data_IF_846800434847
#
_entry.id   IF_846800434847
#
_cell.length_a   1.000
_cell.length_b   1.000
_cell.length_c   1.000
_cell.angle_alpha   90.00
_cell.angle_beta   90.00
_cell.angle_gamma   90.00
#
_symmetry.space_group_name_H-M   'P 1'
#
loop_
_entity.id
_entity.type
_entity.pdbx_description
1 polymer ?
#
# COMPACT_ATOMS: atom_id res chain seq x y z
N UNK A 1 5.19 -8.61 -4.17
CA UNK A 1 5.78 -10.16 -4.02
C UNK A 1 5.94 -10.36 -5.74
N UNK A 2 7.07 -11.15 -5.59
CA UNK A 2 7.87 -11.01 -7.13
C UNK A 2 8.72 -10.34 -7.01
N UNK A 3 8.93 -9.44 -8.38
CA UNK A 3 9.96 -8.26 -8.70
C UNK A 3 9.21 -6.98 -8.19
N UNK A 4 8.19 -7.07 -7.80
CA UNK A 4 7.49 -5.48 -7.27
C UNK A 4 7.30 -5.60 -5.80
N UNK A 5 7.50 -4.11 -5.09
CA UNK A 5 7.75 -3.54 -3.91
C UNK A 5 6.78 -2.03 -3.62
N UNK A 6 6.30 -2.66 -2.91
CA UNK A 6 4.76 -1.22 -2.28
C UNK A 6 5.04 -1.30 -1.11
N UNK A 7 4.97 0.20 -0.88
CA UNK A 7 4.36 0.40 0.74
C UNK A 7 3.17 0.91 1.54
N UNK A 8 3.08 0.15 2.43
CA UNK A 8 1.38 0.13 2.94
C UNK A 8 1.34 1.18 4.24
N UNK A 9 0.73 2.12 3.99
CA UNK A 9 0.70 2.88 5.01
C UNK A 9 -0.23 3.44 5.62
N UNK A 10 -1.58 2.70 5.34
CA UNK A 10 -2.72 2.25 6.08
C UNK A 10 -3.69 1.16 6.16
N UNK A 11 -4.49 0.82 7.10
CA UNK A 11 -5.39 -0.19 6.31
C UNK A 11 -7.00 0.32 6.98
N UNK A 12 -7.77 0.08 6.23
CA UNK A 12 -9.15 0.13 6.69
C UNK A 12 -9.81 -1.18 6.61
N UNK A 13 -10.62 -2.04 7.42
CA UNK A 13 -11.02 -2.94 7.63
C UNK A 13 -12.29 -3.05 8.40
N UNK A 14 -13.30 -3.88 7.92
CA UNK A 14 -14.69 -3.90 8.59
C UNK A 14 -14.74 -5.24 9.24
N UNK A 15 -14.70 -5.40 10.82
CA UNK A 15 -14.59 -6.66 10.91
C UNK A 15 -15.65 -7.20 11.33
N UNK A 16 -17.08 -6.89 10.53
CA UNK A 16 -18.40 -7.26 10.39
C UNK A 16 -18.41 -8.18 9.20
N UNK A 17 -18.17 -7.13 7.90
CA UNK A 17 -18.26 -7.34 6.75
C UNK A 17 -17.04 -8.25 6.03
N UNK A 18 -16.09 -8.37 7.10
CA UNK A 18 -14.63 -8.75 6.85
C UNK A 18 -13.98 -8.02 4.88
N UNK A 19 -14.62 -6.89 4.46
CA UNK A 19 -14.14 -6.06 3.83
C UNK A 19 -12.72 -5.49 3.89
N UNK A 20 -11.66 -5.22 3.25
CA UNK A 20 -10.50 -5.33 3.60
C UNK A 20 -9.78 -4.10 2.15
N UNK A 21 -9.57 -2.52 2.83
CA UNK A 21 -9.05 -1.89 1.78
C UNK A 21 -7.12 -1.50 2.31
N UNK A 22 -6.18 -1.44 1.79
CA UNK A 22 -4.95 -0.91 2.02
C UNK A 22 -4.61 0.63 1.17
N UNK A 23 -4.21 1.38 2.03
CA UNK A 23 -3.62 2.76 1.47
C UNK A 23 -2.19 2.54 1.10
N UNK A 24 -1.55 2.19 -0.36
CA UNK A 24 -0.92 2.20 -0.98
C UNK A 24 -0.30 3.57 -1.35
N UNK A 25 1.16 3.81 -0.41
CA UNK A 25 2.08 4.37 -1.95
C UNK A 25 3.28 3.90 -2.60
N UNK A 26 2.66 4.01 -3.82
CA UNK A 26 3.71 3.19 -5.26
C UNK A 26 4.57 4.17 -5.00
N UNK A 27 6.26 3.40 -4.99
CA UNK A 27 7.51 3.50 -5.49
C UNK A 27 7.76 3.76 -6.79
N UNK A 28 6.99 3.48 -7.91
CA UNK A 28 7.41 3.56 -9.08
C UNK A 28 6.97 4.24 -10.00
N UNK A 29 6.19 5.48 -9.28
CA UNK A 29 6.17 6.82 -9.58
C UNK A 29 7.50 7.37 -10.18
N UNK A 30 7.58 8.19 -11.31
CA UNK A 30 8.29 8.54 -11.68
C UNK A 30 7.88 10.03 -12.42
N UNK A 31 7.19 10.79 -12.22
CA UNK A 31 6.66 11.73 -12.73
C UNK A 31 7.08 13.41 -11.46
N UNK A 32 6.73 14.41 -11.77
CA UNK A 32 7.33 15.28 -11.06
C UNK A 32 6.36 15.50 -9.61
N UNK A 33 7.01 16.33 -8.73
CA UNK A 33 6.15 16.23 -7.39
C UNK A 33 5.25 16.97 -7.10
N UNK A 34 3.82 16.69 -7.96
CA UNK A 34 2.55 16.91 -7.85
C UNK A 34 1.60 16.33 -7.28
N UNK A 35 1.18 17.04 -6.67
CA UNK A 35 0.37 16.19 -5.25
C UNK A 35 -0.75 15.62 -5.73
N UNK A 36 -1.44 16.58 -6.75
CA UNK A 36 -2.79 16.35 -7.51
C UNK A 36 -2.37 15.17 -8.21
N UNK A 37 -1.99 15.22 -9.18
CA UNK A 37 -0.81 13.75 -10.10
C UNK A 37 -1.02 12.73 -9.01
N UNK A 38 -0.28 12.96 -8.55
CA UNK A 38 -0.08 11.47 -7.23
C UNK A 38 -1.39 11.14 -6.78
N UNK A 39 -1.83 12.05 -6.25
CA UNK A 39 -3.25 11.16 -5.66
C UNK A 39 -4.33 10.83 -6.98
N UNK A 40 -5.24 12.10 -7.66
CA UNK A 40 -5.56 11.52 -8.86
C UNK A 40 -5.33 10.06 -9.65
N UNK A 41 -3.83 9.81 -10.01
CA UNK A 41 -3.48 8.57 -10.69
C UNK A 41 -2.99 8.18 -9.74
N UNK A 42 -3.64 7.66 -8.83
CA UNK A 42 -3.97 6.53 -7.33
C UNK A 42 -2.38 6.13 -7.31
N UNK A 43 -1.67 6.84 -7.10
CA UNK A 43 0.16 6.51 -6.61
C UNK A 43 -0.08 6.35 -5.20
N UNK A 44 -0.83 7.22 -4.95
CA UNK A 44 -1.01 7.14 -3.42
C UNK A 44 -2.70 7.36 -3.40
N UNK A 45 -3.12 5.85 -2.77
CA UNK A 45 -4.84 5.89 -2.73
C UNK A 45 -5.08 4.36 -1.98
N UNK A 46 -6.30 4.52 -1.70
CA UNK A 46 -6.67 3.17 -1.19
C UNK A 46 -7.14 2.06 -2.38
N UNK A 47 -6.87 0.78 -2.21
CA UNK A 47 -6.71 -0.46 -2.89
C UNK A 47 -7.71 -1.32 -2.13
N UNK A 48 -8.34 -1.97 -3.34
CA UNK A 48 -9.27 -3.52 -2.62
C UNK A 48 -8.17 -4.77 -2.78
N UNK A 49 -8.68 -5.38 -2.12
CA UNK A 49 -8.14 -7.18 -2.00
C UNK A 49 -7.61 -7.33 -3.69
N UNK A 50 -7.84 -7.17 -4.67
CA UNK A 50 -7.74 -7.47 -6.10
C UNK A 50 -6.32 -7.09 -6.55
N UNK A 51 -6.08 -5.94 -5.88
CA UNK A 51 -4.56 -5.23 -6.43
C UNK A 51 -3.66 -6.28 -5.64
N UNK A 52 -4.08 -6.93 -4.86
CA UNK A 52 -2.94 -8.23 -4.72
C UNK A 52 -3.12 -9.51 -5.61
N UNK A 53 -2.14 -10.00 -6.25
CA UNK A 53 -2.03 -11.07 -6.83
C UNK A 53 -2.58 -12.46 -6.10
N UNK A 54 -3.56 -12.88 -6.69
CA UNK A 54 -3.39 -14.30 -5.73
C UNK A 54 -2.99 -15.02 -5.76
N UNK A 55 -2.10 -15.39 -6.70
CA UNK A 55 -1.22 -16.82 -7.23
C UNK A 55 0.40 -16.37 -6.23
N UNK A 56 0.37 -15.30 -5.98
CA UNK A 56 1.70 -14.71 -5.37
C UNK A 56 1.85 -14.94 -3.93
N UNK A 57 3.28 -14.89 -3.58
CA UNK A 57 3.64 -14.96 -2.11
C UNK A 57 3.86 -13.72 -1.88
N UNK A 58 3.61 -13.12 -0.53
CA UNK A 58 3.49 -11.46 -0.29
C UNK A 58 5.04 -12.58 1.00
N UNK A 59 6.20 -11.67 1.48
CA UNK A 59 6.42 -11.09 2.80
C UNK A 59 6.07 -9.94 2.89
N UNK A 60 6.00 -9.41 4.12
CA UNK A 60 5.65 -8.12 4.99
C UNK A 60 7.02 -8.14 5.68
N UNK A 61 7.58 -6.69 5.93
CA UNK A 61 8.09 -6.11 6.34
C UNK A 61 7.48 -5.13 7.52
N UNK A 62 7.49 -5.21 8.39
CA UNK A 62 7.01 -4.60 9.80
C UNK A 62 7.73 -3.55 10.77
N UNK A 63 8.71 -2.58 10.42
CA UNK A 63 10.10 -1.76 11.36
C UNK A 63 9.23 -1.65 12.83
N UNK A 64 10.25 -1.95 13.51
CA UNK A 64 9.59 -1.98 14.97
C UNK A 64 10.58 -0.44 15.70
N UNK A 65 9.63 -0.04 16.18
CA UNK A 65 10.60 1.76 16.94
C UNK A 65 11.31 0.98 18.28
N UNK A 66 12.24 1.49 17.92
CA UNK A 66 13.69 1.36 18.76
C UNK A 66 12.92 1.97 20.46
N UNK A 67 13.09 1.37 21.42
CA UNK A 67 13.05 1.68 22.58
C UNK A 67 14.34 2.64 23.60
N UNK A 68 14.17 4.12 23.48
CA UNK A 68 15.06 4.68 24.32
C UNK A 68 16.13 5.92 23.38
N UNK A 69 15.12 6.63 22.66
CA UNK A 69 15.35 7.68 22.16
C UNK A 69 14.66 8.71 22.15
#
# INVERSE_FOLDING_TARGET
GGVLAHTIIGVNFDELTGSVQYLILDPHFVGAEDIKTISEKGWIGWKDIKFWKEDSFYNLCCPMRPKGY
#
